data_IF_840673241224
#
_entry.id   IF_840673241224
#
_cell.length_a   1.000
_cell.length_b   1.000
_cell.length_c   1.000
_cell.angle_alpha   90.00
_cell.angle_beta   90.00
_cell.angle_gamma   90.00
#
_symmetry.space_group_name_H-M   'P 1'
#
loop_
_entity.id
_entity.type
_entity.pdbx_description
1 polymer ?
#
# COMPACT_ATOMS: atom_id res chain seq x y z
N UNK A 1 -23.32 4.77 6.28
CA UNK A 1 -22.75 3.80 5.50
C UNK A 1 -22.28 4.33 4.86
N UNK A 2 -21.32 3.83 3.92
CA UNK A 2 -19.94 4.55 2.89
C UNK A 2 -20.25 4.34 1.40
N UNK A 3 -20.37 5.79 0.59
CA UNK A 3 -21.20 5.51 -0.40
C UNK A 3 -21.21 4.76 -1.40
N UNK A 4 -19.79 4.15 -1.42
CA UNK A 4 -19.29 3.27 -2.45
C UNK A 4 -20.38 1.84 -2.21
N UNK A 5 -20.65 1.44 -0.77
CA UNK A 5 -21.49 0.42 -0.53
C UNK A 5 -22.82 0.38 -1.09
N UNK A 6 -23.16 1.45 -1.66
CA UNK A 6 -24.82 1.61 -2.28
C UNK A 6 -24.57 1.20 -3.62
N UNK A 7 -23.13 1.40 -4.24
CA UNK A 7 -23.05 1.28 -5.84
C UNK A 7 -21.91 0.19 -6.44
N UNK A 8 -22.76 -1.34 -5.16
CA UNK A 8 -22.51 -2.81 -5.81
C UNK A 8 -20.62 -3.41 -6.07
N UNK A 9 -20.18 -1.81 -6.22
CA UNK A 9 -18.41 -2.52 -6.31
C UNK A 9 -18.20 -2.90 -4.82
N UNK A 10 -17.40 -4.25 -5.02
CA UNK A 10 -16.88 -4.23 -3.54
C UNK A 10 -15.68 -5.36 -3.92
N UNK A 11 -14.87 -5.30 -3.39
CA UNK A 11 -13.43 -6.52 -3.81
C UNK A 11 -13.83 -7.44 -3.37
N UNK A 12 -13.08 -8.65 -3.68
CA UNK A 12 -13.47 -9.76 -3.44
C UNK A 12 -11.87 -10.12 -2.93
N UNK A 13 -11.24 -9.39 -2.83
CA UNK A 13 -9.60 -9.04 -2.32
C UNK A 13 -8.90 -8.35 -1.70
N UNK A 14 -8.39 -7.77 -0.77
CA UNK A 14 -7.81 -6.72 -0.72
C UNK A 14 -6.65 -7.04 0.09
N UNK A 15 -5.58 -7.10 -0.49
CA UNK A 15 -3.83 -7.07 0.00
C UNK A 15 -3.58 -5.93 0.60
N UNK A 16 -3.22 -5.93 1.87
CA UNK A 16 -1.90 -5.08 2.44
C UNK A 16 -0.70 -5.03 2.55
N UNK A 17 -0.25 -4.47 1.55
CA UNK A 17 1.54 -4.54 1.64
C UNK A 17 2.46 -3.73 2.56
N UNK A 18 3.31 -3.87 3.11
CA UNK A 18 3.69 -3.72 4.31
C UNK A 18 5.37 -3.89 3.86
N UNK A 19 6.59 -2.73 4.63
CA UNK A 19 7.76 -3.00 4.65
C UNK A 19 8.54 -2.11 4.51
N UNK A 20 9.19 -2.31 5.69
CA UNK A 20 10.55 -0.79 5.69
C UNK A 20 11.03 -0.32 3.91
N UNK A 21 12.10 0.96 4.07
CA UNK A 21 12.38 1.02 3.33
C UNK A 21 13.87 0.26 2.69
N UNK A 22 13.78 0.19 0.98
CA UNK A 22 14.99 -0.70 0.53
C UNK A 22 14.45 -2.41 1.12
N UNK A 23 13.41 -2.88 1.36
CA UNK A 23 12.61 -4.31 1.92
C UNK A 23 12.69 -4.87 0.27
N UNK A 24 12.19 -4.24 -0.71
CA UNK A 24 11.66 -4.58 -1.82
C UNK A 24 10.34 -4.77 -2.11
N UNK A 25 9.41 -4.09 -1.71
CA UNK A 25 7.70 -3.65 -1.75
C UNK A 25 7.51 -3.65 -2.81
N UNK A 26 8.17 -2.92 -3.67
CA UNK A 26 7.42 -1.90 -4.49
C UNK A 26 7.60 -3.22 -6.07
N UNK A 27 8.84 -3.91 -5.94
CA UNK A 27 9.30 -5.08 -6.02
C UNK A 27 7.74 -6.07 -6.26
N UNK A 28 7.73 -6.64 -5.21
CA UNK A 28 6.37 -7.13 -4.70
C UNK A 28 4.90 -6.98 -5.33
N UNK A 29 4.90 -5.58 -5.42
CA UNK A 29 3.61 -5.17 -5.79
C UNK A 29 3.59 -4.77 -7.59
N UNK A 30 4.66 -4.51 -7.92
CA UNK A 30 4.67 -4.61 -9.38
C UNK A 30 4.85 -6.12 -9.95
N UNK A 31 5.56 -7.04 -9.18
CA UNK A 31 5.44 -8.20 -9.99
C UNK A 31 3.80 -9.01 -9.91
N UNK A 32 3.15 -8.65 -8.84
CA UNK A 32 1.61 -9.38 -9.00
C UNK A 32 1.22 -8.32 -10.14
N UNK A 33 0.91 -7.04 -10.05
CA UNK A 33 0.41 -6.27 -10.95
C UNK A 33 0.61 -6.88 -12.65
N UNK A 34 2.13 -6.77 -12.65
CA UNK A 34 2.64 -7.55 -14.10
C UNK A 34 1.96 -9.14 -14.17
N UNK A 35 1.76 -9.98 -13.28
CA UNK A 35 1.31 -11.37 -13.40
C UNK A 35 -0.02 -11.03 -14.10
N UNK A 36 -0.96 -10.53 -13.18
CA UNK A 36 -2.30 -10.29 -13.73
C UNK A 36 -2.79 -9.31 -14.71
N UNK A 37 -1.78 -8.81 -14.93
CA UNK A 37 -2.14 -7.54 -16.02
C UNK A 37 -3.01 -8.16 -17.25
N UNK A 38 -2.99 -9.35 -17.85
CA UNK A 38 -3.44 -9.72 -18.80
C UNK A 38 -4.27 -10.98 -18.40
N UNK A 39 -4.62 -11.11 -17.40
CA UNK A 39 -5.57 -11.97 -16.93
C UNK A 39 -6.94 -11.26 -16.74
N UNK A 40 -7.68 -12.11 -18.15
CA UNK A 40 -9.27 -11.39 -18.50
C UNK A 40 -10.44 -11.64 -17.39
N UNK A 41 -9.91 -13.05 -16.25
CA UNK A 41 -10.43 -13.12 -15.30
C UNK A 41 -10.49 -11.98 -13.84
N UNK A 42 -9.26 -11.58 -13.74
CA UNK A 42 -9.03 -10.59 -12.52
C UNK A 42 -8.86 -9.00 -12.80
N UNK A 43 -9.28 -8.50 -12.19
CA UNK A 43 -9.36 -7.10 -12.18
C UNK A 43 -8.37 -6.63 -10.63
N UNK A 44 -7.04 -6.36 -10.76
CA UNK A 44 -5.93 -5.69 -10.28
C UNK A 44 -6.36 -4.41 -9.99
N UNK A 45 -6.56 -3.51 -8.85
CA UNK A 45 -5.71 -2.14 -8.76
C UNK A 45 -5.39 -1.79 -7.75
N UNK A 46 -4.22 -1.22 -7.92
CA UNK A 46 -2.92 -0.50 -6.96
C UNK A 46 -3.88 0.48 -6.50
N UNK A 47 -3.37 0.66 -4.68
CA UNK A 47 -4.42 1.47 -4.22
C UNK A 47 -2.82 2.05 -3.14
N UNK A 48 -2.62 3.33 -3.15
CA UNK A 48 -1.66 4.03 -2.55
C UNK A 48 -2.16 5.03 -1.59
N UNK A 49 -2.10 4.65 -0.18
CA UNK A 49 -2.40 5.61 0.38
C UNK A 49 -1.55 7.35 0.61
N UNK A 50 -0.88 7.00 0.28
CA UNK A 50 0.39 8.14 0.05
C UNK A 50 -0.02 9.28 -0.96
N UNK A 51 -0.91 8.73 -2.06
CA UNK A 51 -1.46 9.75 -3.00
C UNK A 51 -2.33 10.87 -2.51
N UNK A 52 -3.24 10.33 -1.93
CA UNK A 52 -4.45 11.42 -1.64
C UNK A 52 -3.47 12.67 -0.16
N UNK A 53 -2.75 11.70 0.43
CA UNK A 53 -1.39 12.58 1.22
C UNK A 53 -0.69 13.87 0.31
N UNK A 54 -0.40 13.10 -0.16
CA UNK A 54 0.31 14.40 -1.17
C UNK A 54 -0.08 15.32 -1.85
N UNK A 55 -1.71 14.94 -2.28
CA UNK A 55 -2.33 15.57 -3.08
C UNK A 55 -3.14 16.49 -2.23
N UNK A 56 -3.44 16.00 -0.98
CA UNK A 56 -4.19 17.13 0.37
C UNK A 56 -3.10 18.28 0.43
N UNK A 57 -1.82 17.51 0.52
CA UNK A 57 -0.98 19.03 1.65
C UNK A 57 -0.72 19.76 0.66
N UNK A 58 -0.15 18.77 -1.06
CA UNK A 58 0.00 20.07 -1.79
C UNK A 58 -1.14 21.24 -1.77
N UNK A 59 -2.51 20.96 -1.85
CA UNK A 59 -3.14 21.98 -1.99
C UNK A 59 -3.83 22.56 -0.87
N UNK A 60 -3.54 22.20 0.46
CA UNK A 60 -3.08 23.09 1.95
C UNK A 60 -2.11 23.76 1.85
N UNK A 61 -0.87 23.66 1.20
CA UNK A 61 0.44 24.23 1.34
C UNK A 61 0.40 25.17 -0.30
N UNK A 62 -0.61 25.34 -1.32
CA UNK A 62 -0.07 25.70 -2.65
C UNK A 62 0.90 25.29 -2.93
N UNK A 63 1.47 24.02 -3.18
CA UNK A 63 2.72 23.40 -3.41
C UNK A 63 2.04 22.43 -5.27
N UNK A 64 3.26 22.37 -6.21
CA UNK A 64 2.80 22.08 -7.14
C UNK A 64 2.88 19.81 -6.88
N UNK A 65 1.32 19.59 -7.19
CA UNK A 65 1.50 18.31 -6.97
C UNK A 65 2.53 17.09 -7.45
N UNK A 66 2.74 17.71 -9.01
CA UNK A 66 3.65 17.08 -9.99
C UNK A 66 4.63 17.33 -9.49
N UNK A 67 5.38 18.31 -8.80
CA UNK A 67 6.96 18.09 -8.19
C UNK A 67 6.99 17.38 -7.07
N UNK A 68 5.90 17.38 -6.01
CA UNK A 68 5.76 16.28 -5.13
C UNK A 68 5.95 14.52 -5.31
N UNK A 69 5.30 14.19 -6.97
CA UNK A 69 5.23 13.17 -7.27
C UNK A 69 7.22 12.71 -7.54
N UNK A 70 7.62 13.29 -8.42
CA UNK A 70 8.85 13.35 -8.64
C UNK A 70 9.95 13.24 -7.88
N UNK A 71 11.04 12.08 -7.99
CA UNK A 71 12.07 11.71 -7.45
C UNK A 71 13.29 12.47 -6.62
N UNK A 72 12.99 13.96 -7.17
CA UNK A 72 13.99 14.75 -6.69
C UNK A 72 14.02 15.10 -5.38
N UNK A 73 15.46 15.48 -5.01
CA UNK A 73 15.92 16.10 -3.24
C UNK A 73 14.80 16.83 -2.64
N UNK A 74 14.01 17.81 -3.29
CA UNK A 74 12.69 18.15 -3.56
C UNK A 74 11.83 17.63 -2.76
N UNK A 75 11.54 16.71 -2.98
CA UNK A 75 10.78 15.68 -2.45
C UNK A 75 11.17 15.40 -1.10
N UNK A 76 12.47 14.72 -0.78
CA UNK A 76 12.49 14.47 0.58
C UNK A 76 12.97 15.56 1.52
N UNK A 77 13.27 16.86 0.96
CA UNK A 77 12.91 18.24 1.82
C UNK A 77 11.55 18.26 2.54
N UNK A 78 10.42 18.02 2.07
CA UNK A 78 8.93 17.96 1.91
C UNK A 78 8.38 16.59 2.76
N UNK A 79 9.36 15.65 3.06
CA UNK A 79 8.79 14.21 3.28
C UNK A 79 8.42 14.12 4.74
N UNK A 80 9.86 15.00 5.44
CA UNK A 80 9.42 15.33 6.76
C UNK A 80 7.73 15.91 7.33
N UNK A 81 8.17 17.34 6.60
CA UNK A 81 6.88 18.16 6.93
C UNK A 81 5.77 17.27 6.71
N UNK A 82 5.32 16.38 5.53
CA UNK A 82 4.31 15.63 5.35
C UNK A 82 4.29 14.32 6.02
N UNK A 83 4.85 13.64 6.86
CA UNK A 83 4.84 13.02 7.31
C UNK A 83 4.28 13.75 8.47
N UNK A 84 5.16 14.97 9.69
CA UNK A 84 4.47 15.43 10.88
C UNK A 84 3.02 15.64 10.58
N UNK A 85 2.47 16.41 9.59
CA UNK A 85 1.05 16.60 9.47
C UNK A 85 0.04 15.89 8.72
N UNK A 86 0.33 14.94 8.27
CA UNK A 86 -0.13 13.26 8.30
C UNK A 86 -0.76 12.70 9.30
N UNK A 87 0.32 12.81 10.22
CA UNK A 87 -0.15 12.16 11.53
C UNK A 87 -0.71 13.17 13.07
N UNK A 88 -0.52 14.02 12.51
CA UNK A 88 -1.82 15.08 13.11
C UNK A 88 -3.06 15.07 12.63
N UNK A 89 -3.16 14.72 11.21
CA UNK A 89 -4.30 14.46 10.48
C UNK A 89 -4.88 13.20 11.20
N UNK A 90 -3.92 12.34 11.35
CA UNK A 90 -4.41 11.04 11.73
C UNK A 90 -4.65 10.68 13.30
N UNK A 91 -4.05 11.86 13.91
CA UNK A 91 -4.61 11.57 15.35
C UNK A 91 -6.01 12.37 15.71
N UNK A 92 -6.29 12.87 14.64
CA UNK A 92 -7.74 13.77 14.82
C UNK A 92 -8.91 12.34 14.36
N UNK A 93 -8.59 11.44 12.61
CA UNK A 93 -8.66 11.00 12.16
C UNK A 93 -7.98 9.43 11.38
N UNK A 94 -7.65 8.41 12.24
CA UNK A 94 -6.90 7.37 11.58
C UNK A 94 -7.13 7.16 10.29
N UNK A 95 -8.11 6.90 9.82
CA UNK A 95 -9.05 6.56 8.76
C UNK A 95 -8.61 7.53 7.91
N UNK A 96 -8.73 8.83 7.79
CA UNK A 96 -8.49 10.01 6.99
C UNK A 96 -8.30 9.14 5.74
N UNK A 97 -6.61 8.95 5.16
CA UNK A 97 -6.35 8.87 3.92
C UNK A 97 -6.75 7.19 3.38
N UNK A 98 -7.19 6.56 4.28
CA UNK A 98 -7.47 5.70 3.75
C UNK A 98 -8.65 5.77 3.04
N UNK A 99 -9.97 6.31 3.96
CA UNK A 99 -11.05 6.50 3.59
C UNK A 99 -10.72 7.17 1.62
N UNK A 100 -10.04 8.46 1.66
CA UNK A 100 -9.76 9.35 0.56
C UNK A 100 -9.51 8.50 -0.57
N UNK A 101 -8.42 7.86 -0.15
CA UNK A 101 -7.44 6.28 -1.51
C UNK A 101 -8.86 5.42 -1.85
N UNK A 102 -9.73 4.95 -1.44
CA UNK A 102 -10.82 3.92 -1.48
C UNK A 102 -11.89 4.82 -2.30
N UNK A 103 -12.17 5.91 -1.96
CA UNK A 103 -13.11 6.90 -2.44
C UNK A 103 -12.75 7.28 -3.95
N UNK A 104 -11.40 8.00 -3.91
CA UNK A 104 -11.22 8.12 -5.23
C UNK A 104 -10.73 6.71 -5.92
N UNK A 105 -10.64 5.48 -5.96
CA UNK A 105 -10.55 4.10 -6.19
C UNK A 105 -11.96 4.03 -7.46
N UNK A 106 -12.68 4.00 -6.13
CA UNK A 106 -14.04 3.32 -6.34
C UNK A 106 -15.17 4.38 -7.38
N UNK A 107 -14.50 5.86 -7.24
CA UNK A 107 -15.75 6.73 -8.06
C UNK A 107 -14.83 6.56 -9.63
N UNK A 108 -13.64 6.31 -9.95
CA UNK A 108 -12.96 5.95 -10.90
C UNK A 108 -14.09 4.11 -11.72
N UNK A 109 -13.60 3.66 -10.59
CA UNK A 109 -14.24 2.16 -11.18
C UNK A 109 -15.47 1.89 -11.72
N UNK A 110 -16.19 2.96 -11.05
CA UNK A 110 -17.71 3.01 -11.17
C UNK A 110 -18.07 3.92 -13.24
N UNK A 111 -17.27 4.65 -13.15
CA UNK A 111 -17.45 5.17 -14.40
C UNK A 111 -16.94 4.09 -15.42
N UNK A 112 -15.82 3.52 -15.66
CA UNK A 112 -15.25 2.55 -16.30
C UNK A 112 -15.67 1.44 -16.11
N UNK A 113 -16.19 1.08 -15.18
CA UNK A 113 -16.64 -0.83 -15.13
C UNK A 113 -15.82 -1.77 -15.43
N UNK A 114 -14.60 -1.39 -15.13
CA UNK A 114 -13.77 -2.42 -15.04
C UNK A 114 -14.00 -3.65 -14.35
N UNK A 115 -14.50 -3.74 -13.26
CA UNK A 115 -14.37 -4.78 -12.44
C UNK A 115 -15.68 -6.10 -12.88
N UNK A 116 -16.57 -5.35 -14.09
CA UNK A 116 -17.80 -5.93 -13.91
C UNK A 116 -17.36 -7.83 -14.03
N UNK A 117 -17.95 -8.51 -13.65
CA UNK A 117 -17.86 -10.23 -14.05
C UNK A 117 -16.12 -10.30 -13.53
N UNK A 118 -15.28 -9.47 -13.15
CA UNK A 118 -13.80 -10.00 -12.89
C UNK A 118 -13.85 -10.42 -10.89
N UNK A 119 -12.63 -11.12 -10.88
CA UNK A 119 -12.47 -11.12 -9.40
C UNK A 119 -11.53 -10.21 -8.97
N UNK A 120 -12.54 -9.48 -8.59
CA UNK A 120 -11.89 -7.67 -8.10
C UNK A 120 -10.63 -7.44 -7.06
N UNK A 121 -9.48 -7.71 -7.49
CA UNK A 121 -8.49 -7.13 -6.18
C UNK A 121 -8.00 -5.58 -6.01
N UNK A 122 -8.44 -5.51 -4.91
CA UNK A 122 -7.54 -4.62 -4.36
C UNK A 122 -6.10 -4.18 -3.72
N UNK A 123 -4.55 -3.64 -4.51
CA UNK A 123 -3.79 -3.88 -4.10
C UNK A 123 -3.20 -3.08 -3.31
N UNK A 124 -2.94 -2.62 -2.00
CA UNK A 124 -2.61 -1.10 -1.31
C UNK A 124 -1.05 -1.85 -0.73
N UNK A 125 -0.55 -0.59 -1.76
CA UNK A 125 1.31 -0.92 -1.57
C UNK A 125 2.17 -0.34 -0.63
N UNK A 126 1.25 0.47 0.17
CA UNK A 126 2.04 1.35 0.94
C UNK A 126 1.53 1.61 2.99
N UNK A 127 1.14 0.34 3.15
CA UNK A 127 0.28 0.45 4.23
C UNK A 127 1.51 0.45 5.50
N UNK A 128 1.63 1.32 6.35
CA UNK A 128 2.19 1.99 7.39
C UNK A 128 2.12 1.47 8.65
N UNK A 129 1.08 2.02 8.89
CA UNK A 129 0.48 2.09 10.42
C UNK A 129 -0.36 1.32 10.66
N UNK A 130 -0.22 0.68 12.22
CA UNK A 130 -1.62 -0.16 12.60
C UNK A 130 -2.83 0.27 12.33
N UNK A 131 -3.32 1.33 12.44
CA UNK A 131 -4.62 1.87 11.94
C UNK A 131 -4.61 1.56 10.18
N UNK A 132 -3.61 2.04 9.80
CA UNK A 132 -4.27 1.24 8.31
C UNK A 132 -4.76 0.14 8.03
N UNK A 133 -4.35 -1.10 8.50
CA UNK A 133 -4.83 -2.75 8.94
C UNK A 133 -5.71 -2.43 9.36
N UNK A 134 -6.29 -2.08 10.78
CA UNK A 134 -7.42 -1.63 11.36
C UNK A 134 -8.63 -1.52 10.29
N UNK A 135 -7.84 -0.07 9.64
CA UNK A 135 -9.34 0.56 9.20
C UNK A 135 -9.28 -0.10 7.59
N UNK A 136 -8.82 -1.43 7.05
CA UNK A 136 -9.22 -1.95 5.67
C UNK A 136 -9.80 -2.99 6.48
N UNK A 137 -9.38 -3.80 6.95
CA UNK A 137 -9.79 -5.24 8.47
C UNK A 137 -10.93 -4.51 8.61
N UNK A 138 -11.54 -3.32 8.99
CA UNK A 138 -12.84 -3.18 9.61
C UNK A 138 -14.01 -3.06 8.26
N UNK A 139 -13.52 -2.44 7.21
CA UNK A 139 -13.89 -1.94 5.92
C UNK A 139 -14.05 -3.14 4.98
N UNK A 140 -13.52 -4.18 5.22
CA UNK A 140 -13.29 -5.42 4.06
C UNK A 140 -13.20 -6.76 5.17
N UNK A 141 -13.27 -6.78 6.02
CA UNK A 141 -13.92 -7.67 7.21
C UNK A 141 -13.07 -9.37 6.68
N UNK A 142 -13.18 -9.93 6.25
CA UNK A 142 -13.13 -11.13 6.02
C UNK A 142 -11.93 -11.17 4.85
N UNK A 143 -12.24 -9.94 3.57
CA UNK A 143 -11.59 -9.88 2.38
C UNK A 143 -10.13 -9.84 2.91
N UNK A 144 -9.32 -9.18 3.56
CA UNK A 144 -8.22 -8.30 3.68
C UNK A 144 -7.06 -9.22 4.17
N UNK A 145 -6.07 -9.37 3.46
CA UNK A 145 -4.99 -10.32 3.75
C UNK A 145 -3.37 -9.46 3.89
N UNK A 146 -3.18 -9.65 5.09
CA UNK A 146 -1.54 -8.75 5.57
C UNK A 146 -0.22 -9.52 4.82
N UNK A 147 0.28 -8.50 4.34
CA UNK A 147 1.30 -8.95 3.37
C UNK A 147 2.41 -8.47 4.05
N UNK A 148 3.58 -8.77 4.70
CA UNK A 148 4.66 -8.27 5.48
C UNK A 148 5.68 -8.47 4.52
N UNK A 149 6.60 -7.88 3.93
CA UNK A 149 8.16 -7.78 3.20
C UNK A 149 9.26 -7.39 3.74
N UNK A 150 9.83 -8.63 3.99
CA UNK A 150 10.80 -7.94 4.31
C UNK A 150 12.30 -8.75 4.19
N UNK A 151 13.54 -7.53 4.47
CA UNK A 151 14.72 -8.00 3.81
C UNK A 151 15.88 -7.63 5.18
N UNK A 152 16.92 -8.68 5.12
CA UNK A 152 17.89 -8.48 6.17
C UNK A 152 19.16 -7.20 6.11
N UNK A 153 19.18 -6.56 7.40
CA UNK A 153 19.65 -5.10 7.31
C UNK A 153 20.99 -5.41 6.17
N UNK A 154 21.77 -6.50 6.07
CA UNK A 154 22.94 -6.32 4.76
C UNK A 154 22.36 -6.62 3.50
N UNK A 155 21.28 -7.47 3.33
CA UNK A 155 20.48 -6.81 1.86
C UNK A 155 20.00 -6.03 1.49
N UNK A 156 19.35 -5.00 2.83
CA UNK A 156 19.44 -3.41 2.62
C UNK A 156 20.49 -2.50 2.12
N UNK A 157 21.37 -2.94 3.07
CA UNK A 157 22.62 -2.26 3.03
C UNK A 157 23.32 -1.94 1.46
N UNK A 158 23.34 -3.22 0.88
CA UNK A 158 23.78 -4.02 -0.62
C UNK A 158 22.45 -3.23 -1.25
N UNK A 159 21.56 -2.62 -1.50
CA UNK A 159 20.76 -2.05 -2.09
C UNK A 159 20.42 -0.49 -2.00
N UNK A 160 22.19 -0.05 -1.35
CA UNK A 160 22.41 1.56 -0.48
C UNK A 160 21.13 2.27 0.40
N UNK A 161 20.81 1.22 1.07
CA UNK A 161 20.16 1.86 2.28
C UNK A 161 21.74 2.28 3.41
N UNK A 162 21.21 3.41 3.90
CA UNK A 162 22.09 3.65 5.12
C UNK A 162 20.84 4.61 6.15
N UNK A 163 21.13 3.73 7.18
CA UNK A 163 20.38 4.08 8.25
C UNK A 163 20.27 5.75 8.28
N UNK A 164 19.43 6.26 8.19
CA UNK A 164 19.21 7.62 8.74
C UNK A 164 17.70 8.31 9.99
N UNK A 165 18.16 8.83 10.87
CA UNK A 165 17.99 9.17 12.02
C UNK A 165 17.21 10.15 11.39
N UNK A 166 15.79 10.23 12.14
CA UNK A 166 14.20 10.80 11.50
C UNK A 166 13.87 10.61 10.28
N UNK A 167 14.12 9.07 10.20
CA UNK A 167 13.16 8.61 8.67
C UNK A 167 13.51 7.61 8.93
N UNK A 168 14.49 6.46 9.21
CA UNK A 168 14.15 5.29 9.72
C UNK A 168 13.52 4.74 11.08
N UNK A 169 13.70 5.85 11.99
CA UNK A 169 13.12 5.56 13.17
C UNK A 169 11.96 6.05 13.67
N UNK A 170 11.09 6.54 12.84
CA UNK A 170 9.64 7.28 12.57
C UNK A 170 8.53 6.57 12.49
N UNK A 171 8.05 6.96 13.57
CA UNK A 171 6.22 6.07 13.19
C UNK A 171 5.94 5.37 11.70
N UNK A 172 6.12 6.02 10.87
CA UNK A 172 6.04 5.58 9.37
C UNK A 172 6.77 4.44 8.94
N UNK A 173 7.95 4.27 9.64
CA UNK A 173 8.69 3.01 9.33
C UNK A 173 8.82 1.95 10.19
N UNK A 174 8.24 1.96 11.28
CA UNK A 174 8.64 1.98 12.51
C UNK A 174 7.11 0.99 13.19
N UNK A 175 5.96 1.40 13.11
CA UNK A 175 4.72 1.14 13.94
C UNK A 175 4.07 -0.74 13.61
N UNK A 176 4.63 -0.78 12.20
CA UNK A 176 4.00 -2.38 12.01
C UNK A 176 5.61 -3.42 12.67
N UNK A 177 6.61 -2.85 13.44
CA UNK A 177 7.77 -3.92 13.56
C UNK A 177 7.05 -5.35 15.20
N UNK A 178 6.20 -4.12 15.86
CA UNK A 178 5.85 -5.05 16.90
C UNK A 178 4.32 -6.00 16.15
N UNK A 179 4.08 -5.84 15.25
CA UNK A 179 2.89 -6.96 14.56
C UNK A 179 3.27 -8.05 14.33
N UNK A 180 2.63 -9.15 15.34
CA UNK A 180 3.30 -10.44 15.52
C UNK A 180 3.14 -11.59 14.14
N UNK A 181 1.79 -11.23 13.90
CA UNK A 181 0.82 -11.81 12.62
C UNK A 181 0.90 -11.32 11.73
N UNK A 182 1.37 -11.61 10.12
CA UNK A 182 0.85 -11.26 8.96
C UNK A 182 0.04 -12.75 8.24
N UNK A 183 -0.85 -12.35 7.56
CA UNK A 183 -1.25 -13.80 7.04
C UNK A 183 0.00 -14.08 5.45
N UNK A 184 0.50 -13.43 5.09
CA UNK A 184 1.79 -13.67 4.42
C UNK A 184 3.22 -12.80 5.09
N UNK A 185 4.19 -13.44 4.96
CA UNK A 185 6.12 -12.77 4.55
C UNK A 185 6.54 -13.33 3.88
N UNK A 186 6.77 -12.21 2.74
CA UNK A 186 7.82 -12.62 1.83
C UNK A 186 9.18 -11.62 2.36
N UNK A 187 10.37 -12.81 2.35
CA UNK A 187 11.41 -12.48 2.38
C UNK A 187 12.11 -12.24 1.30
N UNK A 188 12.92 -11.42 1.23
CA UNK A 188 13.29 -10.81 0.17
C UNK A 188 14.87 -10.46 0.92
N UNK A 189 15.78 -11.71 0.58
CA UNK A 189 17.47 -11.68 1.10
C UNK A 189 17.89 -12.10 -0.11
N UNK A 190 17.42 -12.85 -0.96
CA UNK A 190 17.98 -13.63 -2.26
C UNK A 190 16.72 -13.48 -3.29
N UNK A 191 17.23 -14.23 -4.39
CA UNK A 191 15.75 -14.84 -5.30
C UNK A 191 15.17 -15.58 -5.65
N UNK A 192 15.74 -16.85 -4.65
CA UNK A 192 14.80 -17.79 -4.16
C UNK A 192 13.67 -17.53 -3.24
N UNK A 193 13.99 -16.63 -2.79
CA UNK A 193 13.08 -16.29 -1.29
C UNK A 193 11.88 -15.72 -1.65
N UNK A 194 12.43 -14.68 -2.45
CA UNK A 194 11.58 -13.95 -3.16
C UNK A 194 10.64 -14.18 -4.01
N UNK A 195 11.58 -15.07 -4.84
CA UNK A 195 10.34 -16.26 -5.86
C UNK A 195 9.01 -16.98 -5.62
N UNK A 196 9.94 -17.62 -4.17
CA UNK A 196 8.92 -18.48 -3.71
C UNK A 196 7.91 -17.88 -2.72
N UNK A 197 7.93 -16.92 -2.04
CA UNK A 197 6.93 -15.80 -1.31
C UNK A 197 5.62 -14.88 -2.61
N UNK A 198 6.74 -15.05 -3.80
CA UNK A 198 5.99 -14.62 -4.57
C UNK A 198 4.81 -15.34 -5.42
N UNK A 199 5.49 -16.45 -5.67
CA UNK A 199 4.50 -17.87 -6.17
C UNK A 199 3.27 -18.25 -5.07
N UNK A 200 3.76 -18.44 -3.66
CA UNK A 200 2.87 -18.94 -3.02
C UNK A 200 1.31 -17.55 -2.69
N UNK A 201 1.98 -16.36 -2.37
CA UNK A 201 0.89 -15.57 -2.90
C UNK A 201 0.06 -15.53 -4.02
N UNK A 202 0.56 -15.29 -5.66
CA UNK A 202 -0.06 -15.72 -6.24
C UNK A 202 -1.23 -16.77 -6.67
N UNK A 203 -0.35 -18.69 -6.02
CA UNK A 203 -1.19 -19.66 -5.90
C UNK A 203 -2.56 -19.60 -5.27
N UNK A 204 -1.99 -18.90 -4.11
CA UNK A 204 -3.42 -17.96 -3.10
C UNK A 204 -4.11 -17.63 -3.61
N UNK A 205 -3.89 -16.32 -4.28
CA UNK A 205 -4.98 -15.85 -5.14
C UNK A 205 -5.77 -16.78 -6.46
N UNK A 206 -5.25 -17.22 -6.89
CA UNK A 206 -5.05 -18.46 -8.56
C UNK A 206 -6.58 -19.05 -7.51
N UNK A 207 -6.10 -19.81 -6.26
CA UNK A 207 -6.95 -20.82 -5.75
C UNK A 207 -8.26 -20.05 -5.34
N UNK A 208 -8.85 -18.90 -5.40
CA UNK A 208 -9.65 -17.77 -5.20
C UNK A 208 -10.47 -17.95 -6.09
N UNK A 209 -10.27 -17.57 -7.39
CA UNK A 209 -10.77 -17.22 -8.83
C UNK A 209 -11.36 -18.24 -9.13
#
# INVERSE_FOLDING_TARGET
MNSYQEQSIYPNLVLLLSGKRKCGKDYVSNKLAEYFKNNEKVCLKLLTISAPLKKAYAKENNLDYEQLLDSSEYKEIYRRKMIEWSDLKREVDPGYFCRLAIENLFSTLYETKETNGKFFIILVTDTRRKTDLEFFSKSFTNRVKTIRVEASESTRIARNWIYTKGVDDVRSECDLDDVKYFDFKIQNNNYSEITSGLNTLIDFIQNLI
#
